data_IF_634717948762
#
_entry.id   IF_634717948762
#
_cell.length_a   1.000
_cell.length_b   1.000
_cell.length_c   1.000
_cell.angle_alpha   90.00
_cell.angle_beta   90.00
_cell.angle_gamma   90.00
#
_symmetry.space_group_name_H-M   'P 1'
#
loop_
_entity.id
_entity.type
_entity.pdbx_description
1 polymer ?
#
# COMPACT_ATOMS: atom_id res chain seq x y z
N UNK A 1 8.71 -50.37 20.06
CA UNK A 1 6.92 -49.68 20.19
C UNK A 1 7.08 -48.13 19.41
N UNK A 2 6.37 -48.32 18.05
CA UNK A 2 6.25 -47.04 17.13
C UNK A 2 4.99 -46.47 17.68
N UNK A 3 5.52 -45.30 17.74
CA UNK A 3 4.60 -43.45 18.39
C UNK A 3 3.19 -43.81 17.26
N UNK A 4 2.44 -43.83 17.18
CA UNK A 4 0.91 -44.03 16.48
C UNK A 4 1.02 -42.07 16.48
N UNK A 5 0.73 -41.70 15.15
CA UNK A 5 0.68 -39.76 15.49
C UNK A 5 -0.77 -39.89 15.24
N UNK A 6 -1.56 -39.21 15.97
CA UNK A 6 -2.88 -38.87 16.12
C UNK A 6 -3.23 -38.06 15.12
N UNK A 7 -4.31 -38.35 13.97
CA UNK A 7 -4.44 -37.07 13.33
C UNK A 7 -4.78 -36.15 14.19
N UNK A 8 -4.35 -34.80 13.31
CA UNK A 8 -4.92 -33.67 14.12
C UNK A 8 -6.38 -33.12 13.40
N UNK A 9 -7.03 -33.40 14.06
CA UNK A 9 -8.96 -32.83 14.51
C UNK A 9 -9.42 -31.92 13.22
N UNK A 10 -10.14 -31.91 12.29
CA UNK A 10 -10.31 -30.68 11.64
C UNK A 10 -10.94 -29.88 12.26
N UNK A 11 -10.44 -28.06 11.53
CA UNK A 11 -10.65 -27.50 12.32
C UNK A 11 -12.42 -26.98 12.17
N UNK A 12 -13.02 -26.85 13.73
CA UNK A 12 -14.38 -26.61 13.80
C UNK A 12 -14.82 -25.40 12.55
N UNK A 13 -15.46 -25.41 11.73
CA UNK A 13 -16.27 -24.12 10.47
C UNK A 13 -16.72 -23.35 11.14
N UNK A 14 -16.45 -23.08 13.40
CA UNK A 14 -17.28 -22.41 13.46
C UNK A 14 -16.38 -21.00 14.22
N UNK A 15 -15.47 -21.67 14.20
CA UNK A 15 -14.16 -20.41 14.70
C UNK A 15 -14.13 -19.07 13.69
N UNK A 16 -13.77 -17.76 14.46
CA UNK A 16 -13.60 -16.76 13.99
C UNK A 16 -12.47 -16.85 13.16
N UNK A 17 -11.52 -17.33 12.98
CA UNK A 17 -10.13 -17.54 12.24
C UNK A 17 -11.13 -18.14 10.82
N UNK A 18 -11.54 -19.02 10.73
CA UNK A 18 -12.35 -19.54 10.13
C UNK A 18 -13.65 -18.85 9.02
N UNK A 19 -14.05 -17.82 9.59
CA UNK A 19 -14.83 -17.07 8.61
C UNK A 19 -14.22 -16.33 8.37
N UNK A 20 -13.10 -15.50 8.63
CA UNK A 20 -11.91 -14.37 8.35
C UNK A 20 -11.02 -15.14 6.93
N UNK A 21 -11.05 -16.96 7.39
CA UNK A 21 -10.49 -17.13 5.88
C UNK A 21 -11.30 -17.52 4.83
N UNK A 22 -12.37 -18.04 5.35
CA UNK A 22 -13.77 -18.22 4.22
C UNK A 22 -13.78 -16.34 3.56
N UNK A 23 -13.73 -15.82 4.44
CA UNK A 23 -13.78 -14.78 3.53
C UNK A 23 -13.03 -13.92 2.60
N UNK A 24 -11.64 -13.91 3.26
CA UNK A 24 -10.71 -13.84 2.07
C UNK A 24 -10.63 -14.53 1.27
N UNK A 25 -10.78 -16.11 0.85
CA UNK A 25 -10.98 -16.80 0.20
C UNK A 25 -12.33 -16.09 -1.04
N UNK A 26 -13.02 -15.95 -0.43
CA UNK A 26 -14.40 -15.08 -1.46
C UNK A 26 -13.80 -13.95 -1.82
N UNK A 27 -13.34 -12.79 -1.50
CA UNK A 27 -12.69 -11.65 -2.09
C UNK A 27 -11.43 -11.89 -2.78
N UNK A 28 -10.52 -12.72 -2.76
CA UNK A 28 -9.91 -13.77 -4.03
C UNK A 28 -10.87 -14.21 -5.31
N UNK A 29 -11.88 -14.63 -4.38
CA UNK A 29 -12.24 -15.57 -5.53
C UNK A 29 -12.72 -14.34 -6.69
N UNK A 30 -13.75 -13.32 -6.08
CA UNK A 30 -14.67 -12.28 -6.94
C UNK A 30 -13.36 -11.39 -7.27
N UNK A 31 -12.30 -11.05 -6.75
CA UNK A 31 -11.16 -10.07 -7.32
C UNK A 31 -10.68 -10.76 -8.59
N UNK A 32 -10.40 -12.50 -8.94
CA UNK A 32 -9.77 -12.94 -10.28
C UNK A 32 -11.37 -13.08 -11.07
N UNK A 33 -12.12 -13.25 -10.49
CA UNK A 33 -13.58 -13.60 -11.90
C UNK A 33 -13.69 -11.76 -12.14
N UNK A 34 -13.23 -10.70 -11.51
CA UNK A 34 -13.56 -9.28 -11.77
C UNK A 34 -12.47 -8.93 -13.34
N UNK A 35 -11.36 -9.76 -12.83
CA UNK A 35 -10.25 -9.20 -13.58
C UNK A 35 -10.06 -9.75 -14.63
N UNK A 36 -10.48 -11.25 -14.96
CA UNK A 36 -10.94 -12.20 -16.08
C UNK A 36 -11.82 -11.69 -16.92
N UNK A 37 -12.79 -11.13 -16.50
CA UNK A 37 -14.26 -10.31 -16.85
C UNK A 37 -13.23 -9.44 -17.41
N UNK A 38 -13.18 -8.34 -16.99
CA UNK A 38 -12.51 -6.99 -17.43
C UNK A 38 -11.22 -7.32 -18.41
N UNK A 39 -10.47 -8.25 -18.17
CA UNK A 39 -9.47 -8.55 -19.17
C UNK A 39 -9.96 -8.55 -20.73
N UNK A 40 -10.79 -9.29 -20.76
CA UNK A 40 -11.86 -9.72 -21.73
C UNK A 40 -12.35 -8.82 -22.31
N UNK A 41 -13.10 -8.33 -21.68
CA UNK A 41 -14.73 -7.15 -21.86
C UNK A 41 -13.79 -5.60 -22.23
N UNK A 42 -12.66 -5.33 -21.54
CA UNK A 42 -12.60 -3.89 -21.53
C UNK A 42 -10.55 -3.91 -22.21
N UNK A 43 -10.08 -5.06 -21.81
CA UNK A 43 -8.45 -5.16 -22.09
C UNK A 43 -8.32 -5.99 -23.23
N UNK A 44 -9.86 -6.81 -23.90
CA UNK A 44 -9.71 -7.76 -25.03
C UNK A 44 -8.43 -8.98 -25.08
N UNK A 45 -8.27 -8.74 -23.64
CA UNK A 45 -7.07 -10.72 -23.59
C UNK A 45 -5.73 -9.95 -23.39
N UNK A 46 -5.38 -8.42 -24.12
CA UNK A 46 -3.58 -7.88 -23.80
C UNK A 46 -3.19 -7.82 -22.30
N UNK A 47 -3.94 -8.30 -21.49
CA UNK A 47 -3.20 -8.47 -19.77
C UNK A 47 -2.90 -9.74 -20.10
N UNK A 48 -1.73 -10.44 -19.36
CA UNK A 48 -1.28 -11.78 -19.89
C UNK A 48 -2.17 -12.64 -18.62
N UNK A 49 -3.43 -13.66 -19.03
CA UNK A 49 -3.90 -14.38 -17.88
C UNK A 49 -2.87 -14.55 -16.38
N UNK A 50 -1.99 -15.33 -16.86
CA UNK A 50 -1.02 -15.05 -15.26
C UNK A 50 -0.42 -13.99 -14.43
N UNK A 51 -1.31 -13.02 -14.79
CA UNK A 51 -0.84 -11.72 -13.73
C UNK A 51 -1.78 -12.62 -12.47
N UNK A 52 -0.73 -12.22 -11.57
CA UNK A 52 -0.87 -12.47 -10.28
C UNK A 52 -1.22 -11.64 -9.62
N UNK A 53 -2.78 -11.53 -8.88
CA UNK A 53 -3.05 -10.70 -7.91
C UNK A 53 -2.75 -10.93 -6.17
N UNK A 54 -1.76 -10.60 -6.00
CA UNK A 54 -1.00 -11.04 -4.42
C UNK A 54 -1.86 -10.01 -3.20
N UNK A 55 -2.45 -10.89 -2.49
CA UNK A 55 -3.16 -10.15 -1.41
C UNK A 55 -2.10 -10.27 0.03
N UNK A 56 -2.12 -9.13 0.32
CA UNK A 56 -0.88 -8.65 1.31
C UNK A 56 -1.76 -8.11 2.53
N UNK A 57 -1.00 -8.60 3.94
CA UNK A 57 -1.28 -8.29 5.09
C UNK A 57 -0.45 -6.79 5.64
N UNK A 58 0.52 -6.36 4.55
CA UNK A 58 1.76 -5.51 5.17
C UNK A 58 1.48 -4.19 4.07
N UNK A 59 0.52 -4.39 3.04
CA UNK A 59 -0.10 -3.30 2.56
C UNK A 59 -1.00 -2.57 3.13
N UNK A 60 -0.51 -1.23 4.19
CA UNK A 60 -1.55 -0.94 5.11
C UNK A 60 -1.53 1.01 4.32
N UNK A 61 -0.43 1.27 3.71
CA UNK A 61 -1.04 2.80 3.31
C UNK A 61 -1.81 3.15 1.89
N UNK A 62 -1.71 2.20 0.91
CA UNK A 62 -2.88 1.86 0.12
C UNK A 62 -3.43 0.93 -0.17
N UNK A 63 -4.22 0.77 -1.14
CA UNK A 63 -5.21 -0.54 -1.30
C UNK A 63 -4.97 -1.56 -2.00
N UNK A 64 -4.69 -0.75 -3.26
CA UNK A 64 -3.77 -1.77 -4.02
C UNK A 64 -1.78 -1.49 -5.09
N UNK A 65 -1.50 -1.84 -5.63
CA UNK A 65 -0.54 -1.41 -6.51
C UNK A 65 -0.25 -2.47 -7.61
N UNK A 66 0.15 -1.76 -8.86
CA UNK A 66 -0.02 -2.43 -9.68
C UNK A 66 1.68 -2.49 -9.93
N UNK A 67 2.33 -3.87 -10.24
CA UNK A 67 3.76 -3.82 -10.54
C UNK A 67 4.13 -4.35 -12.12
N UNK A 68 5.58 -3.75 -12.41
CA UNK A 68 5.66 -4.29 -13.85
C UNK A 68 7.10 -4.17 -13.66
N UNK A 69 7.62 -5.27 -13.89
CA UNK A 69 8.99 -5.30 -14.33
C UNK A 69 9.86 -6.20 -15.57
N UNK A 70 10.43 -5.20 -16.36
CA UNK A 70 11.20 -6.13 -17.70
C UNK A 70 12.92 -6.40 -17.27
N UNK A 71 13.15 -7.46 -17.05
CA UNK A 71 14.44 -8.28 -16.88
C UNK A 71 14.91 -8.00 -18.43
N UNK A 72 16.66 -7.37 -18.04
CA UNK A 72 17.65 -7.96 -19.72
C UNK A 72 17.07 -8.83 -20.62
N UNK A 73 16.97 -9.82 -19.41
CA UNK A 73 16.18 -10.91 -20.54
C UNK A 73 15.57 -10.98 -21.25
N UNK A 74 14.47 -9.74 -21.12
CA UNK A 74 13.79 -9.68 -21.92
C UNK A 74 12.32 -10.23 -21.17
N UNK A 75 12.10 -10.85 -20.05
CA UNK A 75 11.08 -11.50 -19.03
C UNK A 75 10.47 -10.48 -18.24
N UNK A 76 9.38 -10.55 -18.91
CA UNK A 76 8.04 -9.38 -18.34
C UNK A 76 7.47 -9.81 -16.85
N UNK A 77 7.44 -9.75 -15.87
CA UNK A 77 6.76 -9.63 -14.36
C UNK A 77 5.85 -8.71 -14.24
N UNK A 78 4.55 -9.08 -14.70
CA UNK A 78 3.11 -8.26 -13.97
C UNK A 78 2.57 -8.96 -12.49
N UNK A 79 2.31 -7.82 -11.76
CA UNK A 79 1.60 -8.39 -10.63
C UNK A 79 0.50 -7.34 -10.18
N UNK A 80 -0.63 -7.55 -9.67
CA UNK A 80 -1.43 -6.60 -8.72
C UNK A 80 -1.38 -6.74 -7.44
N UNK A 81 -0.68 -6.31 -6.69
CA UNK A 81 -0.36 -6.75 -4.82
C UNK A 81 -1.92 -5.74 -4.53
N UNK A 82 -2.65 -6.45 -3.72
CA UNK A 82 -3.88 -6.00 -3.22
C UNK A 82 -4.04 -6.02 -1.99
N UNK A 83 -4.34 -5.14 -0.90
CA UNK A 83 -4.40 -4.59 0.38
C UNK A 83 -5.96 -5.31 1.11
N UNK A 84 -5.12 -6.83 2.11
CA UNK A 84 -6.03 -7.44 2.73
C UNK A 84 -7.04 -6.99 3.78
N UNK A 85 -6.56 -6.29 4.24
CA UNK A 85 -6.81 -5.05 5.61
C UNK A 85 -7.94 -4.13 5.41
N UNK A 86 -7.74 -3.16 3.77
CA UNK A 86 -8.09 -2.33 3.43
C UNK A 86 -9.39 -2.84 2.11
N UNK A 87 -9.16 -3.59 1.70
CA UNK A 87 -10.15 -4.17 0.94
C UNK A 87 -11.31 -5.69 0.96
N UNK A 88 -11.56 -4.64 2.36
CA UNK A 88 -12.47 -5.83 3.08
C UNK A 88 -14.35 -5.66 2.33
N UNK A 89 -14.56 -4.74 1.05
CA UNK A 89 -16.09 -5.34 0.70
C UNK A 89 -15.58 -5.27 -0.96
N UNK A 90 -16.71 -6.13 -1.47
CA UNK A 90 -16.52 -6.25 -2.84
C UNK A 90 -16.37 -4.86 -3.68
N UNK A 91 -17.14 -3.34 -3.61
CA UNK A 91 -16.82 -2.15 -3.69
C UNK A 91 -15.74 -1.65 -3.86
N UNK A 92 -14.88 -1.92 -3.10
CA UNK A 92 -13.54 -1.36 -3.16
C UNK A 92 -12.41 -2.24 -3.81
N UNK A 93 -12.73 -3.61 -3.92
CA UNK A 93 -12.16 -4.39 -4.17
C UNK A 93 -12.20 -4.34 -6.30
N UNK A 94 -13.74 -3.93 -6.86
CA UNK A 94 -13.60 -3.54 -8.22
C UNK A 94 -13.10 -2.28 -8.67
N UNK A 95 -13.17 -1.06 -7.53
CA UNK A 95 -12.92 0.12 -7.98
C UNK A 95 -10.99 0.15 -8.41
N UNK A 96 -10.71 -0.46 -6.72
CA UNK A 96 -9.50 -0.74 -6.92
C UNK A 96 -8.62 -1.92 -7.91
N UNK A 97 -9.02 -2.92 -7.89
CA UNK A 97 -8.57 -3.75 -8.83
C UNK A 97 -8.66 -3.28 -10.32
N UNK A 98 -9.97 -2.59 -10.35
CA UNK A 98 -9.71 -1.59 -12.09
C UNK A 98 -8.86 -0.54 -12.12
N UNK A 99 -8.71 0.00 -11.30
CA UNK A 99 -7.84 0.83 -11.15
C UNK A 99 -6.50 0.57 -11.58
N UNK A 100 -6.13 -0.15 -10.51
CA UNK A 100 -4.33 -1.32 -10.90
C UNK A 100 -4.32 -1.83 -12.46
N UNK A 101 -5.69 -2.11 -12.86
CA UNK A 101 -5.63 -2.97 -14.25
C UNK A 101 -5.59 -1.76 -15.35
N UNK A 102 -6.27 -0.51 -14.91
CA UNK A 102 -5.61 0.73 -15.86
C UNK A 102 -4.46 1.01 -16.15
N UNK A 103 -3.78 1.09 -14.67
CA UNK A 103 -1.90 1.13 -14.69
C UNK A 103 -1.37 -0.03 -15.12
N UNK A 104 -1.50 -1.39 -15.60
CA UNK A 104 -0.88 -2.44 -16.39
C UNK A 104 -1.10 -2.02 -17.75
N UNK A 105 -2.40 -1.91 -17.99
CA UNK A 105 -2.98 -1.01 -19.31
C UNK A 105 -2.03 -0.37 -20.29
N UNK A 106 -2.20 0.60 -19.69
CA UNK A 106 -1.16 1.73 -20.19
C UNK A 106 0.32 1.19 -20.06
N UNK A 107 0.84 0.34 -19.21
CA UNK A 107 2.09 -0.22 -19.29
C UNK A 107 2.36 -1.15 -20.23
N UNK A 108 1.35 -2.50 -20.00
CA UNK A 108 1.57 -3.82 -21.47
C UNK A 108 1.07 -3.23 -22.65
N UNK A 109 0.02 -2.29 -22.88
CA UNK A 109 -0.76 -2.24 -23.65
C UNK A 109 -0.25 -1.59 -24.58
N UNK A 110 0.02 0.03 -23.84
CA UNK A 110 0.13 1.40 -25.01
C UNK A 110 1.99 1.49 -24.53
N UNK A 111 2.14 0.44 -24.03
CA UNK A 111 3.94 0.46 -23.94
C UNK A 111 4.72 1.44 -23.27
N UNK A 112 4.06 2.05 -22.21
CA UNK A 112 4.10 3.21 -21.41
C UNK A 112 4.34 3.55 -20.06
N UNK A 113 4.99 2.66 -19.92
CA UNK A 113 5.39 2.47 -18.23
C UNK A 113 6.00 3.90 -17.29
N UNK A 114 6.07 5.05 -18.09
CA UNK A 114 6.09 6.48 -17.07
C UNK A 114 4.66 6.83 -17.09
N UNK A 115 3.52 6.61 -17.85
CA UNK A 115 2.17 6.66 -16.91
C UNK A 115 1.99 6.69 -15.85
N UNK A 116 1.71 7.61 -15.70
CA UNK A 116 0.55 7.15 -14.36
C UNK A 116 -1.28 7.40 -14.26
N UNK A 117 -1.54 8.55 -14.09
CA UNK A 117 -3.25 9.14 -14.54
C UNK A 117 -2.81 9.94 -15.47
N UNK A 118 -2.52 9.91 -16.51
CA UNK A 118 -2.94 11.14 -17.96
C UNK A 118 -3.64 10.26 -18.69
N UNK A 119 -3.44 10.58 -20.27
CA UNK A 119 -4.49 10.55 -20.87
C UNK A 119 -4.76 9.25 -21.10
N UNK A 120 -4.05 8.28 -21.07
CA UNK A 120 -4.16 6.72 -21.77
C UNK A 120 -4.88 6.12 -20.52
N UNK A 121 -4.55 6.64 -19.06
CA UNK A 121 -4.94 6.20 -18.10
C UNK A 121 -6.41 6.20 -17.74
N UNK A 122 -7.06 7.56 -18.10
CA UNK A 122 -8.19 8.30 -18.20
C UNK A 122 -9.09 7.51 -19.37
N UNK A 123 -8.25 7.20 -20.35
CA UNK A 123 -9.07 6.69 -21.26
C UNK A 123 -9.25 4.98 -20.76
N UNK A 124 -8.51 4.50 -20.46
CA UNK A 124 -8.99 2.90 -19.97
C UNK A 124 -9.91 3.35 -18.87
N UNK A 125 -9.47 3.89 -17.57
CA UNK A 125 -10.62 3.92 -17.13
C UNK A 125 -11.94 4.37 -17.33
N UNK A 126 -12.28 5.33 -18.58
CA UNK A 126 -13.25 5.48 -19.23
C UNK A 126 -13.97 4.14 -19.85
N UNK A 127 -12.83 3.50 -20.59
CA UNK A 127 -13.83 2.25 -21.40
C UNK A 127 -13.91 1.65 -19.93
N UNK A 128 -13.44 0.45 -18.99
CA UNK A 128 -14.06 0.16 -17.78
C UNK A 128 -15.19 0.86 -17.26
N UNK A 129 -15.48 2.24 -17.24
CA UNK A 129 -16.64 2.31 -16.29
C UNK A 129 -17.60 2.61 -17.78
N UNK A 130 -17.51 2.45 -18.75
CA UNK A 130 -18.57 2.23 -19.91
C UNK A 130 -19.03 0.89 -19.63
N UNK A 131 -18.07 0.23 -19.99
CA UNK A 131 -18.76 -1.97 -19.55
C UNK A 131 -19.34 -2.20 -18.85
N UNK A 132 -18.68 -1.75 -17.52
CA UNK A 132 -18.95 -1.68 -16.13
C UNK A 132 -19.33 -0.09 -15.07
N UNK A 133 -20.86 -0.05 -15.25
CA UNK A 133 -21.30 1.40 -14.90
C UNK A 133 -21.05 1.43 -13.50
N UNK A 134 -21.17 -0.15 -12.87
CA UNK A 134 -20.72 -0.07 -11.31
C UNK A 134 -19.59 -0.08 -10.77
N UNK A 135 -18.67 0.22 -11.34
CA UNK A 135 -17.30 0.19 -11.05
C UNK A 135 -16.72 2.25 -11.12
N UNK A 136 -16.25 2.73 -10.66
CA UNK A 136 -15.83 3.69 -10.15
C UNK A 136 -14.20 3.75 -10.35
N UNK A 137 -13.40 4.45 -11.31
CA UNK A 137 -11.98 4.22 -11.44
C UNK A 137 -11.98 5.81 -11.20
N UNK A 138 -11.43 6.17 -10.00
CA UNK A 138 -10.74 7.61 -9.67
C UNK A 138 -9.15 7.50 -9.99
N UNK A 139 -8.34 9.02 -10.20
CA UNK A 139 -7.27 9.43 -9.82
C UNK A 139 -6.86 8.56 -8.35
N UNK A 140 -7.79 8.86 -7.64
CA UNK A 140 -7.01 8.43 -6.27
C UNK A 140 -8.51 7.94 -5.70
N UNK A 141 -7.64 6.80 -4.80
CA UNK A 141 -8.68 5.84 -4.32
C UNK A 141 -9.65 7.27 -3.19
N UNK A 142 -10.74 7.35 -3.17
CA UNK A 142 -11.63 7.96 -2.79
C UNK A 142 -12.76 7.39 -1.50
N UNK A 143 -11.90 6.55 -0.17
CA UNK A 143 -13.00 6.00 0.64
C UNK A 143 -11.97 5.99 1.78
N UNK A 144 -12.81 5.95 2.77
CA UNK A 144 -11.61 6.44 4.21
C UNK A 144 -11.73 4.82 4.71
N UNK A 145 -10.42 4.68 4.88
CA UNK A 145 -9.70 4.08 5.31
C UNK A 145 -9.53 3.55 7.16
N UNK A 146 -11.02 2.76 7.31
CA UNK A 146 -11.17 2.83 8.95
C UNK A 146 -9.80 2.06 9.77
N UNK A 147 -9.01 2.87 10.43
CA UNK A 147 -8.05 2.23 11.36
C UNK A 147 -8.66 1.63 12.57
N UNK A 148 -8.31 0.59 13.30
CA UNK A 148 -9.14 0.22 14.95
C UNK A 148 -8.31 0.68 15.50
N UNK A 149 -7.14 1.35 15.65
CA UNK A 149 -6.62 2.08 16.38
C UNK A 149 -5.60 3.16 15.57
N UNK A 150 -6.52 4.59 16.52
CA UNK A 150 -6.61 6.12 16.03
C UNK A 150 -5.71 6.57 17.07
N UNK A 151 -4.51 7.75 16.86
CA UNK A 151 -4.11 8.36 17.91
C UNK A 151 -3.81 9.63 17.13
N UNK A 152 -4.50 10.52 18.15
CA UNK A 152 -4.51 11.96 18.38
C UNK A 152 -3.28 12.64 18.83
N UNK A 153 -3.08 13.78 18.02
CA UNK A 153 -1.51 14.56 18.50
C UNK A 153 -2.16 16.20 19.66
N UNK A 154 -2.02 15.55 20.69
CA UNK A 154 -2.76 16.77 21.70
C UNK A 154 -1.93 17.96 21.34
N UNK A 155 -0.92 18.53 20.25
CA UNK A 155 -0.88 19.85 19.86
C UNK A 155 -1.06 20.25 18.78
N UNK A 156 -0.99 19.73 17.73
CA UNK A 156 -1.01 20.34 16.16
C UNK A 156 -2.47 19.14 16.00
N UNK A 157 -3.72 18.74 16.49
CA UNK A 157 -4.31 18.02 16.37
C UNK A 157 -4.21 16.69 15.11
N UNK A 158 -3.06 15.88 14.88
CA UNK A 158 -2.84 14.96 13.72
C UNK A 158 -3.60 14.20 14.11
N UNK A 159 -4.26 12.95 13.19
CA UNK A 159 -4.57 12.03 13.32
C UNK A 159 -3.72 11.03 12.76
N UNK A 160 -3.17 9.98 13.36
CA UNK A 160 -2.60 8.51 13.04
C UNK A 160 -3.33 7.38 13.08
N UNK A 161 -3.97 7.23 11.57
CA UNK A 161 -4.57 5.03 11.85
C UNK A 161 -3.54 4.05 11.68
N UNK A 162 -3.51 3.47 13.10
CA UNK A 162 -2.88 2.03 12.66
C UNK A 162 -3.57 0.72 12.93
N UNK A 163 -3.24 -0.08 11.80
CA UNK A 163 -3.68 -1.62 12.22
C UNK A 163 -3.46 -2.59 13.31
N UNK A 164 -2.54 -1.92 13.58
CA UNK A 164 -2.10 -2.03 15.64
C UNK A 164 -1.83 -1.62 15.94
N UNK A 165 -1.92 -1.98 17.78
CA UNK A 165 -1.73 -1.04 18.47
C UNK A 165 -0.31 -0.81 18.99
N UNK A 166 0.69 -0.25 18.19
CA UNK A 166 1.97 -0.17 18.19
C UNK A 166 2.69 1.41 18.75
N UNK A 167 2.09 1.75 19.23
CA UNK A 167 2.75 3.27 19.36
C UNK A 167 2.81 3.55 20.90
N UNK A 168 3.97 3.38 21.23
CA UNK A 168 4.37 3.71 22.55
C UNK A 168 4.29 5.24 22.71
N UNK A 169 2.97 5.42 23.43
CA UNK A 169 3.13 7.38 23.69
C UNK A 169 4.37 7.34 25.24
N UNK A 170 5.32 6.83 25.47
CA UNK A 170 6.53 7.29 26.29
C UNK A 170 7.67 6.97 25.43
N UNK A 171 7.56 6.70 24.55
CA UNK A 171 8.61 6.58 23.39
C UNK A 171 8.75 7.11 21.95
N UNK A 172 7.42 7.72 21.66
CA UNK A 172 6.98 8.20 20.16
C UNK A 172 6.28 9.55 20.35
N UNK A 173 6.71 10.66 19.85
CA UNK A 173 6.09 11.75 19.81
C UNK A 173 5.29 11.90 18.06
N UNK A 174 4.84 12.77 18.08
CA UNK A 174 4.01 13.45 17.09
C UNK A 174 5.04 13.61 16.22
N UNK A 175 5.08 12.73 14.75
CA UNK A 175 5.67 12.87 13.63
C UNK A 175 5.84 14.11 12.75
N UNK A 176 4.37 14.94 13.08
CA UNK A 176 4.20 16.22 12.24
C UNK A 176 4.95 16.94 13.03
N UNK A 177 4.31 17.81 14.46
CA UNK A 177 5.23 18.54 14.79
C UNK A 177 6.12 18.20 15.72
N UNK A 178 6.66 16.90 15.95
CA UNK A 178 7.72 16.45 16.67
C UNK A 178 7.82 16.69 18.09
N UNK A 179 6.98 17.54 18.33
CA UNK A 179 6.67 17.67 19.78
C UNK A 179 5.53 17.29 20.51
N UNK A 180 4.26 17.31 19.83
CA UNK A 180 2.97 16.94 20.45
C UNK A 180 3.12 15.15 21.14
N UNK A 181 2.37 14.91 22.37
CA UNK A 181 2.32 13.31 22.73
C UNK A 181 0.92 13.05 21.72
N UNK A 182 1.08 11.88 21.66
CA UNK A 182 -0.33 10.81 21.07
C UNK A 182 -1.34 10.56 22.15
N UNK A 183 -2.44 10.73 21.83
CA UNK A 183 -3.75 10.13 23.17
C UNK A 183 -4.50 8.94 21.74
N UNK A 184 -4.67 7.76 22.61
CA UNK A 184 -5.35 7.01 21.72
C UNK A 184 -6.77 7.72 21.54
N UNK A 185 -7.57 7.23 20.45
CA UNK A 185 -8.99 7.37 20.22
C UNK A 185 -9.85 6.37 19.96
N UNK A 186 -9.42 5.58 20.55
CA UNK A 186 -9.94 3.77 20.79
C UNK A 186 -9.74 3.49 22.67
N UNK A 187 -10.87 2.35 22.67
CA UNK A 187 -10.87 2.15 23.67
C UNK A 187 -9.52 1.25 24.67
N UNK A 188 -8.57 1.59 24.80
CA UNK A 188 -7.54 1.20 25.61
C UNK A 188 -7.28 0.54 27.19
N UNK A 189 -7.74 -0.88 27.06
CA UNK A 189 -7.47 -1.80 28.24
C UNK A 189 -6.12 -1.68 28.61
N UNK A 190 -5.72 -0.46 30.02
CA UNK A 190 -4.53 -0.33 30.24
C UNK A 190 -3.97 -2.08 30.58
N UNK A 191 -2.62 -2.25 30.35
CA UNK A 191 -1.88 -3.49 30.86
C UNK A 191 -1.92 -3.00 32.24
N UNK A 192 -2.68 -3.73 32.66
CA UNK A 192 -2.24 -4.39 34.37
C UNK A 192 -1.15 -4.23 34.67
N UNK A 193 -0.09 -3.98 35.14
CA UNK A 193 1.46 -4.37 35.19
C UNK A 193 1.42 -5.60 36.06
N UNK A 194 1.58 -6.99 35.08
CA UNK A 194 1.62 -8.15 35.54
C UNK A 194 3.52 -8.11 35.91
N UNK A 195 3.46 -8.30 37.51
CA UNK A 195 5.11 -8.15 37.76
C UNK A 195 5.63 -9.49 36.75
N UNK A 196 7.14 -8.47 35.99
CA UNK A 196 8.05 -9.59 35.44
C UNK A 196 8.71 -10.55 36.50
N UNK A 197 7.90 -11.74 36.37
CA UNK A 197 8.56 -13.21 37.39
C UNK A 197 9.03 -13.97 36.17
N UNK A 198 9.80 -13.75 35.58
CA UNK A 198 10.37 -14.63 34.29
C UNK A 198 11.54 -15.79 35.18
N UNK A 199 11.17 -16.67 35.51
CA UNK A 199 12.26 -17.88 35.30
C UNK A 199 12.66 -18.20 33.89
N UNK A 200 14.08 -18.26 33.74
CA UNK A 200 14.68 -18.24 32.71
C UNK A 200 15.05 -17.17 31.10
N UNK A 201 15.28 -15.89 31.74
CA UNK A 201 16.30 -15.12 30.83
C UNK A 201 16.88 -15.88 30.84
N UNK A 202 17.50 -16.65 29.06
CA UNK A 202 18.33 -16.73 27.99
C UNK A 202 18.95 -15.77 27.95
N UNK A 203 20.13 -14.84 27.85
CA UNK A 203 20.58 -13.06 27.32
C UNK A 203 20.56 -14.03 25.85
N UNK A 204 19.68 -12.84 25.10
CA UNK A 204 20.34 -12.81 23.36
C UNK A 204 20.88 -10.94 23.81
N UNK A 205 21.85 -10.94 22.04
CA UNK A 205 22.16 -9.51 22.39
C UNK A 205 21.17 -8.33 22.46
N UNK A 206 21.25 -7.26 22.31
CA UNK A 206 19.98 -6.35 21.77
C UNK A 206 20.23 -5.56 20.66
N UNK A 207 19.43 -6.36 19.54
CA UNK A 207 19.12 -5.55 17.94
C UNK A 207 18.54 -4.34 18.69
N UNK A 208 18.47 -3.05 18.41
CA UNK A 208 17.78 -1.64 18.69
C UNK A 208 17.38 -2.15 17.40
N UNK A 209 15.70 -2.35 17.11
CA UNK A 209 15.05 -1.96 16.54
C UNK A 209 14.62 0.00 16.57
N UNK A 210 15.52 0.30 15.45
CA UNK A 210 15.20 1.93 15.10
C UNK A 210 13.67 2.03 14.10
N UNK A 211 13.07 2.80 14.82
CA UNK A 211 11.89 3.14 14.25
C UNK A 211 12.05 3.62 13.00
N UNK A 212 12.31 2.83 11.50
CA UNK A 212 12.61 3.34 10.37
C UNK A 212 11.72 5.16 9.90
N UNK A 213 12.33 5.78 10.58
CA UNK A 213 12.40 7.07 10.15
C UNK A 213 12.86 7.19 8.11
N UNK A 214 11.58 7.19 7.42
CA UNK A 214 11.84 7.87 6.32
C UNK A 214 12.14 9.16 6.22
N UNK A 215 13.41 9.74 6.21
CA UNK A 215 14.67 11.13 6.35
C UNK A 215 14.24 11.52 4.52
N UNK A 216 13.46 12.48 4.84
CA UNK A 216 13.16 13.12 3.43
C UNK A 216 14.83 13.94 3.58
N UNK A 217 15.92 13.66 2.98
CA UNK A 217 16.87 14.71 2.94
C UNK A 217 16.60 15.40 1.82
N UNK A 218 16.31 17.08 2.35
CA UNK A 218 16.45 17.84 1.42
C UNK A 218 17.38 18.65 1.05
N UNK A 219 18.77 18.36 -0.06
CA UNK A 219 19.31 18.92 -0.36
C UNK A 219 19.55 20.79 -0.57
N UNK A 220 19.57 21.87 0.20
CA UNK A 220 19.58 23.04 -0.42
C UNK A 220 20.98 23.18 -0.90
N UNK A 221 20.75 23.68 -2.26
CA UNK A 221 21.57 24.41 -3.38
C UNK A 221 21.32 25.63 -3.39
N UNK A 222 22.02 26.41 -2.54
CA UNK A 222 22.12 28.25 -2.51
C UNK A 222 22.33 28.39 -4.11
N UNK A 223 21.56 28.84 -4.68
CA UNK A 223 22.02 29.91 -5.70
C UNK A 223 21.35 31.10 -5.72
N UNK A 224 22.24 32.41 -6.09
CA UNK A 224 21.89 33.54 -5.88
C UNK A 224 20.92 34.27 -6.69
N UNK A 225 20.20 35.25 -6.05
CA UNK A 225 19.58 35.98 -6.72
C UNK A 225 20.21 36.95 -7.48
N UNK A 226 19.41 38.05 -8.75
CA UNK A 226 18.73 38.97 -8.63
C UNK A 226 17.34 39.59 -9.26
N UNK A 227 16.25 39.28 -8.65
CA UNK A 227 15.86 41.18 -9.13
C UNK A 227 15.07 40.58 -10.55
N UNK A 228 13.97 41.00 -10.16
CA UNK A 228 12.43 41.65 -10.94
C UNK A 228 11.13 40.94 -10.54
N UNK A 229 9.98 41.86 -10.47
CA UNK A 229 8.89 41.44 -10.14
C UNK A 229 7.36 41.89 -11.20
N UNK A 230 6.41 42.07 -11.46
CA UNK A 230 5.53 40.91 -11.30
C UNK A 230 4.68 40.73 -12.06
N UNK A 231 3.79 39.72 -12.07
CA UNK A 231 2.27 39.14 -11.79
C UNK A 231 1.85 38.45 -12.52
N UNK A 232 1.04 37.24 -11.20
CA UNK A 232 -0.14 36.77 -11.61
C UNK A 232 -0.63 35.41 -11.02
N UNK A 233 -0.98 35.36 -9.98
CA UNK A 233 -1.97 34.21 -9.12
C UNK A 233 -1.65 32.60 -9.85
N UNK A 234 -1.08 31.64 -8.78
CA UNK A 234 -0.96 30.44 -9.10
C UNK A 234 -1.57 29.77 -8.09
N UNK A 235 -3.12 29.05 -7.96
CA UNK A 235 -3.03 28.38 -6.94
C UNK A 235 -2.44 27.14 -6.46
N UNK A 236 -2.58 26.69 -5.36
CA UNK A 236 -1.72 26.06 -4.37
C UNK A 236 -1.75 24.49 -5.25
N UNK A 237 -0.56 24.02 -5.46
CA UNK A 237 0.09 22.19 -5.25
C UNK A 237 0.62 22.17 -4.49
N UNK A 238 -0.59 21.28 -2.96
CA UNK A 238 -0.56 20.41 -2.50
C UNK A 238 0.51 18.84 -2.55
N UNK A 239 1.10 19.28 -3.09
CA UNK A 239 2.69 17.75 -2.51
C UNK A 239 2.02 16.71 -1.85
N UNK A 240 2.22 15.68 -2.03
CA UNK A 240 2.12 14.30 -1.15
C UNK A 240 2.86 13.56 -1.36
N UNK A 241 3.98 12.19 -0.67
CA UNK A 241 5.06 11.70 -0.32
C UNK A 241 4.91 10.63 -0.94
N UNK A 242 4.00 10.58 -1.95
CA UNK A 242 3.99 8.81 -3.27
C UNK A 242 4.81 8.91 -3.84
N UNK A 243 5.83 10.03 -4.28
CA UNK A 243 6.15 10.55 -5.81
C UNK A 243 7.77 9.88 -6.20
N UNK A 244 8.39 9.88 -4.36
CA UNK A 244 9.58 9.67 -4.81
C UNK A 244 10.67 8.31 -4.58
N UNK A 245 9.56 7.34 -3.98
CA UNK A 245 10.64 5.72 -3.83
C UNK A 245 10.40 5.16 -5.37
N UNK A 246 9.69 5.49 -6.60
CA UNK A 246 9.40 4.54 -7.41
C UNK A 246 10.61 5.90 -8.56
N UNK A 247 11.04 7.08 -8.18
CA UNK A 247 12.67 7.53 -9.06
C UNK A 247 13.51 7.09 -8.48
N UNK A 248 13.56 6.96 -7.33
CA UNK A 248 15.06 6.61 -6.61
C UNK A 248 15.45 5.06 -7.27
N UNK A 249 14.61 4.46 -7.81
CA UNK A 249 14.86 3.14 -8.18
C UNK A 249 15.36 2.98 -9.61
N UNK A 250 15.12 3.77 -10.36
CA UNK A 250 15.58 4.29 -11.39
C UNK A 250 16.66 5.27 -11.81
N UNK A 251 17.43 6.01 -10.90
CA UNK A 251 18.50 6.86 -10.88
C UNK A 251 19.57 5.60 -10.56
N UNK A 252 19.29 4.92 -9.70
CA UNK A 252 20.58 4.09 -9.17
C UNK A 252 20.71 3.04 -10.36
N UNK A 253 20.23 2.96 -10.84
CA UNK A 253 20.48 1.81 -12.16
C UNK A 253 20.93 2.51 -13.66
N UNK A 254 20.48 4.10 -13.62
CA UNK A 254 21.50 5.16 -14.79
C UNK A 254 22.93 5.11 -14.47
N UNK A 255 23.04 5.62 -13.42
CA UNK A 255 24.80 5.67 -12.92
C UNK A 255 25.53 4.50 -12.87
N UNK A 256 24.63 3.23 -12.51
CA UNK A 256 25.88 2.42 -13.09
C UNK A 256 26.65 1.82 -14.06
N UNK A 257 25.94 2.29 -15.05
CA UNK A 257 26.08 2.04 -17.10
C UNK A 257 27.03 3.26 -17.08
N UNK A 258 27.49 4.21 -16.83
CA UNK A 258 28.01 5.78 -17.24
C UNK A 258 29.43 5.00 -16.66
N UNK A 259 30.10 4.22 -16.08
CA UNK A 259 31.27 3.76 -15.36
C UNK A 259 32.74 2.95 -16.49
N UNK A 260 32.07 2.35 -17.11
CA UNK A 260 32.68 1.60 -18.49
C UNK A 260 32.86 2.34 -19.98
N UNK A 261 33.49 3.41 -19.67
CA UNK A 261 34.07 3.80 -21.23
C UNK A 261 35.43 4.48 -20.70
#
# INVERSE_FOLDING_TARGET
MARTKVPLKAPRANTKRARELADLQRRQDYAQKLFNELNNVVFKGALPPDTKLQWSKRLLSTAGKAKYHRSREGVETIEIELADKILDCDERIRNTLSHEMCHLATWVIDHNVREQHGKLFQNWAAQVMKKRPDIHVSIKHNYDITYPFEWECQKCAKVYGRFSNSINVDECACGACKDGKLKPLFTSKRKVDTPKQSRMAAAKPKGTFQCIHHVFLTLKVIIDSPSTRPTSTVSELDSNSQDIEFIVDMLTQTIASTSLT
#
